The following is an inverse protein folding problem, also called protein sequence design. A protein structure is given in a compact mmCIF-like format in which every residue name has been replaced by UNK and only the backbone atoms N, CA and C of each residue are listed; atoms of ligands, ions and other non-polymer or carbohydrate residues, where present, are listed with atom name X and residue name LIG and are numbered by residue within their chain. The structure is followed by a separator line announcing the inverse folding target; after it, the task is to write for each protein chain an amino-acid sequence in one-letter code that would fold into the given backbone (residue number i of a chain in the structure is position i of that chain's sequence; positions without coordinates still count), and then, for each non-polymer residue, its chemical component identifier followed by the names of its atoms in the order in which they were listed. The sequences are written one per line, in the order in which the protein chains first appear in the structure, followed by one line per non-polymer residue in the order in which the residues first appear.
data_IF_041421380803
#
_entry.id   IF_041421380803
#
_cell.length_a   1.000
_cell.length_b   1.000
_cell.length_c   1.000
_cell.angle_alpha   90.00
_cell.angle_beta   90.00
_cell.angle_gamma   90.00
#
_symmetry.space_group_name_H-M   'P 1'
#
loop_
_entity.id
_entity.type
_entity.pdbx_description
1 polymer ?
#
# COMPACT_ATOMS: atom_id res chain seq x y z
N UNK A 1 46.53 32.24 -10.77
CA UNK A 1 44.95 32.43 -11.15
C UNK A 1 44.84 31.52 -12.07
N UNK A 2 44.22 30.02 -11.33
CA UNK A 2 44.08 28.88 -12.14
C UNK A 2 42.47 29.02 -12.11
N UNK A 3 41.45 29.53 -13.60
CA UNK A 3 40.43 28.87 -13.80
C UNK A 3 39.68 27.60 -13.65
N UNK A 4 38.59 27.45 -12.42
CA UNK A 4 38.44 25.78 -12.33
C UNK A 4 37.65 25.59 -13.75
N UNK A 5 37.79 24.88 -14.50
CA UNK A 5 37.44 24.46 -15.62
C UNK A 5 36.26 23.87 -15.18
N UNK A 6 34.74 24.07 -15.86
CA UNK A 6 33.53 23.88 -15.78
C UNK A 6 33.85 22.18 -16.47
N UNK A 7 33.66 21.43 -15.95
CA UNK A 7 33.57 20.00 -16.30
C UNK A 7 32.25 19.92 -16.23
N UNK A 8 31.45 19.91 -17.45
CA UNK A 8 30.40 19.14 -17.87
C UNK A 8 30.33 18.00 -17.80
N UNK A 9 30.23 17.75 -16.73
CA UNK A 9 29.37 16.32 -16.00
C UNK A 9 28.75 15.46 -16.83
N UNK A 10 28.58 14.20 -17.46
CA UNK A 10 27.38 13.92 -18.39
C UNK A 10 26.29 13.74 -17.44
N UNK A 11 25.13 13.36 -17.84
CA UNK A 11 23.89 13.71 -16.71
C UNK A 11 24.23 11.98 -16.27
N UNK A 12 24.30 12.13 -15.16
CA UNK A 12 24.41 11.39 -13.90
C UNK A 12 23.07 10.17 -13.62
N UNK A 13 22.51 8.79 -14.37
CA UNK A 13 21.37 8.63 -13.96
C UNK A 13 21.62 7.67 -12.73
N UNK A 14 20.51 7.85 -11.81
CA UNK A 14 19.92 7.69 -10.63
C UNK A 14 19.11 6.99 -10.47
N UNK A 15 19.07 5.50 -10.65
CA UNK A 15 17.98 4.48 -10.48
C UNK A 15 17.80 4.81 -9.04
N UNK A 16 16.75 5.54 -9.14
CA UNK A 16 16.02 6.11 -7.66
C UNK A 16 15.19 4.91 -7.03
N UNK A 17 14.50 4.10 -7.81
CA UNK A 17 13.54 3.36 -7.45
C UNK A 17 13.97 2.15 -6.87
N UNK A 18 15.15 1.13 -7.91
CA UNK A 18 16.19 0.30 -7.11
C UNK A 18 17.08 0.48 -6.48
N UNK A 19 17.04 1.73 -6.03
CA UNK A 19 18.20 2.32 -4.36
C UNK A 19 17.09 2.05 -3.23
N UNK A 20 16.10 2.63 -3.48
CA UNK A 20 15.28 2.66 -2.23
C UNK A 20 14.56 0.87 -2.15
N UNK A 21 14.40 0.08 -3.39
CA UNK A 21 13.73 -1.01 -2.58
C UNK A 21 15.00 -2.05 -2.42
N UNK A 22 15.93 -1.84 -3.22
CA UNK A 22 17.28 -3.12 -2.37
C UNK A 22 17.57 -2.09 -1.02
N UNK A 23 17.68 -1.26 -0.95
CA UNK A 23 17.82 -0.95 0.87
C UNK A 23 16.78 -0.78 1.95
N UNK A 24 15.53 -1.12 1.43
CA UNK A 24 14.41 -1.49 1.74
C UNK A 24 14.52 -3.02 2.19
N UNK A 25 14.83 -3.88 1.33
CA UNK A 25 14.98 -5.38 1.62
C UNK A 25 16.24 -5.96 2.37
N UNK A 26 17.09 -5.20 2.02
CA UNK A 26 18.37 -5.67 2.67
C UNK A 26 18.43 -5.16 4.07
N UNK A 27 17.82 -4.05 4.91
CA UNK A 27 17.65 -3.73 5.85
C UNK A 27 16.11 -3.97 6.73
N UNK A 28 15.15 -4.72 6.47
CA UNK A 28 14.44 -4.93 7.69
C UNK A 28 12.65 -5.04 6.55
N UNK A 29 12.53 -4.47 5.93
CA UNK A 29 11.25 -4.87 4.95
C UNK A 29 10.85 -5.80 4.48
N UNK A 30 11.94 -6.72 4.46
CA UNK A 30 11.69 -8.37 3.80
C UNK A 30 10.80 -9.23 5.37
N UNK A 31 11.11 -8.60 6.60
CA UNK A 31 10.38 -8.93 7.37
C UNK A 31 9.42 -8.38 8.23
N UNK A 32 9.47 -7.20 7.28
CA UNK A 32 8.15 -6.01 7.87
C UNK A 32 8.63 -5.25 9.04
N UNK A 33 9.88 -5.46 9.46
CA UNK A 33 10.50 -3.85 10.73
C UNK A 33 10.90 -3.07 9.87
N UNK A 34 9.90 -1.59 10.21
CA UNK A 34 10.07 -0.53 9.58
C UNK A 34 10.96 0.53 11.10
N UNK A 35 11.01 -0.05 11.98
CA UNK A 35 12.08 0.62 12.91
C UNK A 35 13.06 0.48 12.63
N UNK A 36 13.89 -0.99 12.17
CA UNK A 36 15.12 -1.42 11.81
C UNK A 36 15.72 -0.61 10.86
N UNK A 37 14.60 -0.47 9.69
CA UNK A 37 14.73 0.11 8.40
C UNK A 37 15.07 2.13 8.87
N UNK A 38 14.17 2.64 9.59
CA UNK A 38 14.17 3.90 9.64
C UNK A 38 15.50 4.16 10.80
N UNK A 39 16.08 3.37 11.82
CA UNK A 39 17.18 3.47 12.11
C UNK A 39 18.30 3.52 11.30
N UNK A 40 18.42 2.41 10.21
CA UNK A 40 19.45 2.66 8.99
C UNK A 40 19.81 3.84 8.82
N UNK A 41 18.37 4.00 7.94
CA UNK A 41 18.85 5.28 6.92
C UNK A 41 18.90 6.32 7.89
N UNK A 42 18.74 6.83 8.96
CA UNK A 42 19.15 7.54 10.24
C UNK A 42 20.71 7.94 10.82
N UNK A 43 21.28 6.54 10.32
CA UNK A 43 22.24 6.09 10.35
C UNK A 43 23.49 6.83 9.22
N UNK A 44 22.86 6.04 8.20
CA UNK A 44 23.23 6.13 7.02
C UNK A 44 23.58 7.61 6.24
N UNK A 45 22.18 8.43 6.36
CA UNK A 45 21.98 10.15 5.98
C UNK A 45 23.52 10.57 7.32
N UNK A 46 23.57 10.10 8.45
CA UNK A 46 24.83 10.80 9.27
C UNK A 46 25.98 10.78 8.48
N UNK A 47 26.38 9.60 8.03
CA UNK A 47 27.63 9.24 7.35
C UNK A 47 27.61 9.98 6.24
N UNK A 48 26.99 9.91 5.54
CA UNK A 48 26.53 10.44 4.06
C UNK A 48 26.73 12.02 4.09
N UNK A 49 25.88 13.06 5.34
CA UNK A 49 26.49 14.46 5.21
C UNK A 49 28.15 14.62 6.01
N UNK A 50 28.34 13.66 6.60
CA UNK A 50 30.39 13.77 6.73
C UNK A 50 30.97 13.59 5.81
N UNK A 51 30.49 12.32 4.79
CA UNK A 51 31.23 12.37 3.59
C UNK A 51 31.18 13.72 2.42
N UNK A 52 30.00 14.16 2.46
CA UNK A 52 29.37 15.43 1.52
C UNK A 52 29.93 16.73 2.58
N UNK A 53 30.51 16.74 3.90
CA UNK A 53 30.85 17.86 4.49
C UNK A 53 29.68 18.59 4.81
N UNK A 54 28.33 17.80 4.75
CA UNK A 54 26.76 18.82 4.74
C UNK A 54 26.44 18.56 5.92
N UNK A 55 27.27 19.37 7.03
CA UNK A 55 27.26 18.93 8.17
C UNK A 55 25.77 19.97 8.72
N UNK A 56 24.72 19.64 9.34
CA UNK A 56 23.75 20.57 9.66
C UNK A 56 24.08 21.24 11.13
N UNK A 57 24.95 21.65 11.44
CA UNK A 57 25.73 22.09 13.02
C UNK A 57 26.80 21.09 13.26
N UNK A 58 27.03 21.93 14.86
CA UNK A 58 28.43 20.87 15.58
C UNK A 58 27.27 20.91 17.41
N UNK A 59 28.20 20.15 17.73
CA UNK A 59 27.58 19.81 19.27
C UNK A 59 26.75 20.42 20.20
N UNK A 60 27.03 21.95 20.08
CA UNK A 60 27.20 23.21 20.48
C UNK A 60 25.42 24.49 20.05
N UNK A 61 25.63 24.07 18.84
CA UNK A 61 24.78 24.93 17.50
C UNK A 61 23.89 24.04 16.22
N UNK A 62 23.27 24.57 16.38
CA UNK A 62 22.04 23.69 14.68
C UNK A 62 22.35 24.70 13.99
N UNK A 63 22.50 24.24 12.57
CA UNK A 63 22.46 25.42 11.72
C UNK A 63 22.30 24.60 10.63
N UNK A 64 20.81 25.28 10.26
CA UNK A 64 19.78 24.39 9.21
C UNK A 64 20.38 24.74 8.03
N UNK A 65 21.33 23.95 6.85
CA UNK A 65 21.29 23.93 5.90
C UNK A 65 20.82 23.34 4.81
N UNK A 66 19.52 24.39 4.06
CA UNK A 66 18.78 23.63 3.39
C UNK A 66 19.49 23.40 2.10
N UNK A 67 19.07 22.09 1.17
CA UNK A 67 19.52 22.24 -0.30
C UNK A 67 19.32 23.08 -0.96
N UNK A 68 20.36 23.63 -1.79
CA UNK A 68 19.75 24.48 -2.79
C UNK A 68 20.43 24.33 -3.54
N UNK A 69 20.14 24.27 -5.36
CA UNK A 69 20.95 24.05 -6.33
C UNK A 69 22.58 24.59 -6.41
N UNK A 70 22.57 25.06 -5.70
CA UNK A 70 23.89 26.20 -6.01
C UNK A 70 25.14 24.42 -5.24
N UNK A 71 24.35 23.88 -4.06
CA UNK A 71 25.09 23.20 -3.95
C UNK A 71 25.22 21.90 -4.00
N UNK A 72 24.63 21.79 -5.37
CA UNK A 72 24.27 20.23 -5.86
C UNK A 72 25.20 20.32 -6.83
N UNK A 73 26.58 19.77 -6.35
CA UNK A 73 27.70 19.83 -7.60
C UNK A 73 27.57 18.19 -7.52
N UNK A 74 27.41 17.37 -6.95
CA UNK A 74 27.74 16.00 -6.86
C UNK A 74 26.22 15.05 -7.03
N UNK A 75 25.78 14.14 -7.71
CA UNK A 75 24.59 13.44 -7.91
C UNK A 75 24.27 12.70 -6.13
N UNK A 76 25.08 12.23 -5.39
CA UNK A 76 25.31 12.14 -4.09
C UNK A 76 24.46 12.76 -3.15
N UNK A 77 24.26 14.30 -3.61
CA UNK A 77 23.22 15.26 -2.76
C UNK A 77 21.61 15.21 -2.90
N UNK A 78 21.48 14.28 -4.71
CA UNK A 78 19.91 14.25 -4.80
C UNK A 78 19.71 12.76 -4.22
N UNK A 79 20.91 11.78 -3.98
CA UNK A 79 20.37 10.59 -3.53
C UNK A 79 20.36 10.96 -1.82
N UNK A 80 20.90 11.97 -0.85
CA UNK A 80 20.55 12.15 0.19
C UNK A 80 19.30 12.89 0.88
N UNK A 81 19.14 13.50 -0.50
CA UNK A 81 17.48 14.18 0.27
C UNK A 81 16.21 13.10 -0.51
N UNK A 82 16.68 12.06 -1.14
CA UNK A 82 15.53 10.64 -1.59
C UNK A 82 15.83 10.07 -0.16
N UNK A 83 16.94 9.94 0.72
CA UNK A 83 17.20 9.04 1.60
C UNK A 83 16.14 10.39 3.16
N UNK A 84 16.64 11.47 2.83
CA UNK A 84 15.97 12.22 4.21
C UNK A 84 13.86 12.02 3.93
N UNK A 85 13.37 11.87 2.47
CA UNK A 85 12.13 11.52 2.31
C UNK A 85 11.94 10.39 3.23
N UNK A 86 12.86 9.29 2.40
CA UNK A 86 12.75 7.57 2.76
C UNK A 86 12.38 7.98 4.26
N UNK A 87 13.57 8.90 5.06
CA UNK A 87 13.43 8.87 6.43
C UNK A 87 12.47 9.00 7.13
N UNK A 88 11.79 10.21 6.46
CA UNK A 88 10.58 10.58 6.91
C UNK A 88 9.28 9.56 7.51
N UNK A 89 9.28 8.91 5.52
CA UNK A 89 8.42 7.63 5.31
C UNK A 89 8.19 6.62 6.40
N UNK A 90 9.54 5.37 6.31
CA UNK A 90 10.10 4.80 7.42
C UNK A 90 9.60 4.81 8.71
N UNK A 91 9.72 6.39 9.31
CA UNK A 91 9.03 6.52 10.36
C UNK A 91 7.48 6.91 10.46
N UNK A 92 6.98 7.00 9.67
CA UNK A 92 5.52 6.87 9.58
C UNK A 92 5.02 5.54 9.60
N UNK A 93 5.72 4.64 9.07
CA UNK A 93 4.93 3.66 8.66
C UNK A 93 5.42 2.97 9.87
N UNK A 94 6.41 2.90 10.36
CA UNK A 94 6.66 2.23 12.01
C UNK A 94 5.48 3.04 13.00
N UNK A 95 5.16 4.38 12.97
CA UNK A 95 3.92 4.48 13.84
C UNK A 95 2.36 4.42 13.45
N UNK A 96 2.67 3.89 12.24
CA UNK A 96 1.09 3.24 11.99
C UNK A 96 1.57 1.96 12.13
N UNK A 97 2.32 1.31 12.52
CA UNK A 97 2.57 -0.14 13.17
C UNK A 97 1.94 -0.29 14.62
N UNK A 98 2.55 1.06 15.04
CA UNK A 98 2.24 1.32 16.48
C UNK A 98 0.85 2.30 16.86
N UNK A 99 -0.07 2.06 15.67
CA UNK A 99 -0.79 3.09 15.74
C UNK A 99 -2.55 2.31 15.95
N UNK A 100 -2.41 0.92 15.96
CA UNK A 100 -3.47 -0.21 16.53
C UNK A 100 -3.76 -0.02 17.67
N UNK A 101 -2.37 0.43 19.09
CA UNK A 101 -2.55 0.76 20.22
C UNK A 101 -2.81 2.02 20.68
N UNK A 102 -2.70 3.17 19.72
CA UNK A 102 -2.36 4.53 20.60
C UNK A 102 -3.03 4.97 19.02
N UNK A 103 -4.43 5.83 19.29
CA UNK A 103 -4.68 6.71 18.19
C UNK A 103 -4.11 7.59 18.18
N UNK A 104 -3.49 8.56 19.15
CA UNK A 104 -2.52 9.84 18.86
C UNK A 104 -1.23 9.69 18.28
N UNK A 105 -1.17 8.31 17.90
CA UNK A 105 0.27 8.27 17.35
C UNK A 105 -0.10 8.08 15.52
N UNK A 106 -1.55 7.90 15.22
CA UNK A 106 -2.01 8.11 13.90
C UNK A 106 -1.62 9.66 13.68
N UNK A 107 -1.90 10.84 14.02
CA UNK A 107 -1.72 12.38 14.18
C UNK A 107 -0.13 12.54 13.15
N UNK A 108 0.63 12.00 14.58
CA UNK A 108 2.45 11.96 14.27
C UNK A 108 2.65 11.10 13.31
N UNK A 109 1.90 9.96 12.66
CA UNK A 109 2.51 9.51 11.05
C UNK A 109 1.77 10.38 10.51
N UNK A 110 0.64 10.90 9.90
CA UNK A 110 0.30 11.95 9.11
C UNK A 110 1.25 13.47 8.74
N UNK A 111 1.84 13.87 10.10
CA UNK A 111 2.92 14.49 10.48
C UNK A 111 3.94 14.70 9.63
N UNK A 112 4.28 12.94 9.47
CA UNK A 112 5.64 12.69 8.84
C UNK A 112 5.41 12.47 7.79
N UNK A 113 4.19 11.74 7.17
CA UNK A 113 4.00 11.69 5.74
C UNK A 113 4.06 13.13 4.84
N UNK A 114 3.28 14.38 5.77
CA UNK A 114 3.35 15.52 5.20
C UNK A 114 5.09 16.30 4.92
N UNK A 115 5.76 15.67 6.26
CA UNK A 115 7.07 16.13 5.89
C UNK A 115 7.84 15.59 4.60
N UNK A 116 7.32 14.17 4.82
CA UNK A 116 8.05 13.59 3.65
C UNK A 116 7.75 13.90 2.08
N UNK A 117 6.36 14.67 1.83
CA UNK A 117 5.78 15.64 0.59
C UNK A 117 6.40 16.70 0.54
N UNK A 118 6.33 17.37 1.92
CA UNK A 118 7.10 18.63 1.45
C UNK A 118 8.83 18.51 1.13
N UNK A 119 9.47 17.67 1.25
CA UNK A 119 10.40 17.43 1.01
C UNK A 119 10.63 16.75 -0.48
N UNK A 120 9.60 16.29 -0.85
CA UNK A 120 9.92 15.47 -2.30
C UNK A 120 9.64 16.81 -3.47
N UNK A 121 8.56 17.51 -2.97
CA UNK A 121 7.72 18.75 -4.07
C UNK A 121 8.83 20.16 -3.59
N UNK A 122 9.86 19.88 -2.65
CA UNK A 122 11.35 20.83 -2.51
C UNK A 122 12.32 20.26 -3.89
N UNK A 123 12.53 18.82 -3.88
CA UNK A 123 13.06 17.81 -4.74
C UNK A 123 12.97 18.21 -6.31
N UNK A 124 11.64 17.79 -6.38
CA UNK A 124 11.03 18.61 -7.93
C UNK A 124 10.77 19.57 -8.11
N UNK A 125 10.77 20.80 -7.50
CA UNK A 125 11.39 22.25 -7.80
C UNK A 125 12.26 22.38 -7.84
N UNK A 126 13.94 21.82 -7.32
CA UNK A 126 15.06 21.69 -7.91
C UNK A 126 15.40 21.07 -9.25
N UNK A 127 15.05 19.88 -9.66
CA UNK A 127 14.90 19.58 -10.47
C UNK A 127 15.24 19.78 -12.14
N UNK A 128 14.84 20.73 -12.34
CA UNK A 128 14.71 22.03 -13.45
C UNK A 128 15.81 22.45 -13.64
N UNK A 129 16.09 22.59 -12.61
CA UNK A 129 17.43 23.73 -12.40
C UNK A 129 18.77 23.24 -12.38
N UNK A 130 18.33 21.78 -11.99
CA UNK A 130 19.40 20.93 -12.01
C UNK A 130 19.86 20.31 -13.43
N UNK A 131 20.95 20.96 -14.29
CA UNK A 131 21.35 20.42 -15.61
C UNK A 131 22.60 18.91 -15.88
N UNK A 132 22.51 18.63 -13.78
CA UNK A 132 23.48 17.23 -14.24
C UNK A 132 22.42 16.15 -14.04
N UNK A 133 21.19 16.06 -14.03
CA UNK A 133 20.25 14.54 -13.77
C UNK A 133 19.74 14.65 -15.13
N UNK A 134 19.94 13.26 -15.74
CA UNK A 134 18.87 13.05 -16.60
C UNK A 134 17.71 12.33 -16.56
N UNK A 135 17.38 12.89 -17.31
CA UNK A 135 15.57 12.89 -18.03
C UNK A 135 14.87 11.39 -17.68
N UNK A 136 15.13 10.06 -17.33
CA UNK A 136 14.81 8.98 -16.66
C UNK A 136 14.82 9.19 -15.25
N UNK A 137 16.17 9.82 -14.69
CA UNK A 137 16.09 10.19 -13.24
C UNK A 137 15.17 11.63 -12.54
N UNK A 138 14.58 12.59 -13.39
CA UNK A 138 13.65 13.60 -13.37
C UNK A 138 12.55 12.35 -13.12
N UNK A 139 11.96 12.01 -14.12
CA UNK A 139 11.08 10.90 -14.64
C UNK A 139 10.55 10.17 -13.37
N UNK A 140 11.63 9.48 -12.67
CA UNK A 140 11.68 8.74 -11.29
C UNK A 140 11.19 9.42 -10.13
N UNK A 141 12.23 10.70 -10.02
CA UNK A 141 11.57 11.86 -8.77
C UNK A 141 10.23 12.24 -8.80
N UNK A 142 9.97 12.58 -10.04
CA UNK A 142 8.14 12.90 -10.40
C UNK A 142 7.49 11.68 -9.71
N UNK A 143 7.55 10.53 -10.17
CA UNK A 143 6.98 9.20 -9.80
C UNK A 143 6.38 8.97 -8.51
N UNK A 144 8.10 9.25 -7.58
CA UNK A 144 8.06 8.82 -6.27
C UNK A 144 7.52 10.09 -5.47
N UNK A 145 7.35 11.32 -6.09
CA UNK A 145 6.51 12.59 -5.25
C UNK A 145 5.36 11.87 -5.41
N UNK A 146 4.95 11.63 -6.46
CA UNK A 146 3.14 11.47 -6.74
C UNK A 146 3.14 10.20 -5.48
N UNK A 147 3.66 9.07 -5.75
CA UNK A 147 3.69 7.82 -5.13
C UNK A 147 3.72 8.34 -3.22
N UNK A 148 4.84 8.91 -2.74
CA UNK A 148 4.62 9.44 -1.95
C UNK A 148 3.13 10.16 -1.22
N UNK A 149 3.08 11.19 -2.26
CA UNK A 149 1.50 12.39 -2.22
C UNK A 149 0.41 11.82 -2.02
N UNK A 150 0.42 10.17 -2.89
CA UNK A 150 -0.85 9.32 -2.95
C UNK A 150 -0.90 8.60 -1.76
N UNK A 151 -0.07 8.03 -1.00
CA UNK A 151 0.16 7.24 0.38
C UNK A 151 -0.67 8.28 1.31
N UNK A 152 -0.11 9.68 1.34
CA UNK A 152 -0.49 10.72 2.58
C UNK A 152 -1.82 10.77 2.66
N UNK A 153 -2.80 11.05 0.84
CA UNK A 153 -4.21 11.30 0.80
C UNK A 153 -4.45 10.21 1.22
N UNK A 154 -4.10 8.76 1.17
CA UNK A 154 -4.87 7.40 1.26
C UNK A 154 -5.41 7.33 3.11
N UNK A 155 -4.33 7.75 3.44
CA UNK A 155 -3.85 7.82 5.43
C UNK A 155 -4.95 8.71 5.97
N UNK A 156 -4.68 9.73 5.10
CA UNK A 156 -6.31 10.73 5.58
C UNK A 156 -7.91 10.71 4.81
N UNK A 157 -7.80 9.31 4.12
CA UNK A 157 -9.02 8.84 3.39
C UNK A 157 -9.40 9.85 2.68
N UNK A 158 -8.92 10.68 2.33
CA UNK A 158 -9.30 11.45 0.62
C UNK A 158 -8.95 10.69 -0.15
N UNK A 159 -10.22 9.72 -0.93
CA UNK A 159 -9.86 8.40 -1.47
C UNK A 159 -9.78 8.97 -3.36
N UNK A 160 -10.54 10.47 -3.46
CA UNK A 160 -10.44 10.74 -4.79
C UNK A 160 -9.28 11.43 -4.74
N UNK A 161 -8.08 12.58 -3.83
CA UNK A 161 -7.34 12.83 -4.76
C UNK A 161 -6.43 11.53 -4.39
N UNK A 162 -6.35 10.69 -3.47
CA UNK A 162 -5.31 9.45 -3.31
C UNK A 162 -5.29 8.76 -4.66
N UNK A 163 -6.48 8.59 -5.52
CA UNK A 163 -6.45 7.76 -6.80
C UNK A 163 -6.08 8.52 -7.47
N UNK A 164 -5.97 10.28 -8.15
CA UNK A 164 -5.18 10.71 -9.12
C UNK A 164 -3.88 10.74 -9.07
N UNK A 165 -3.17 10.56 -7.73
CA UNK A 165 -2.05 10.51 -7.31
C UNK A 165 -1.55 9.22 -7.57
N UNK A 166 -1.75 8.27 -7.59
CA UNK A 166 -1.32 6.92 -7.36
C UNK A 166 -1.59 6.31 -9.20
N UNK A 167 -2.54 6.95 -9.70
CA UNK A 167 -2.82 6.35 -11.11
C UNK A 167 -1.70 7.48 -11.93
N UNK A 168 -1.58 8.57 -11.18
CA UNK A 168 -0.22 9.42 -12.28
C UNK A 168 0.99 8.95 -11.74
N UNK A 169 0.86 8.22 -10.79
CA UNK A 169 2.26 7.62 -10.17
C UNK A 169 2.07 6.56 -11.41
N UNK A 170 1.48 5.22 -11.53
CA UNK A 170 1.70 4.69 -12.31
C UNK A 170 1.56 4.73 -13.84
N UNK A 171 1.05 5.80 -14.31
CA UNK A 171 1.18 6.20 -15.66
C UNK A 171 3.07 6.42 -15.69
N UNK A 172 3.63 6.92 -14.74
CA UNK A 172 4.49 7.76 -15.32
C UNK A 172 5.79 6.16 -14.79
N UNK A 173 5.56 5.41 -13.62
CA UNK A 173 6.34 4.01 -13.96
C UNK A 173 6.02 3.25 -15.04
N UNK A 174 4.91 3.12 -15.99
CA UNK A 174 4.24 2.74 -17.09
C UNK A 174 5.59 2.79 -18.57
N UNK A 175 5.70 4.17 -18.33
CA UNK A 175 6.06 5.27 -19.28
C UNK A 175 8.28 4.58 -19.01
N UNK A 176 8.41 4.80 -17.73
CA UNK A 176 9.58 4.61 -17.47
C UNK A 176 10.24 3.05 -17.65
N UNK A 177 9.05 1.61 -17.60
CA UNK A 177 9.16 0.53 -17.81
C UNK A 177 9.26 0.57 -19.18
N UNK A 178 9.06 1.30 -20.35
CA UNK A 178 9.10 1.20 -21.63
C UNK A 178 10.45 1.76 -22.52
N UNK A 179 11.25 2.38 -21.48
CA UNK A 179 12.54 3.23 -21.60
C UNK A 179 13.85 2.42 -21.13
N UNK A 180 13.25 1.18 -20.24
CA UNK A 180 14.50 1.27 -19.37
C UNK A 180 14.56 -0.06 -19.78
N UNK A 181 16.17 -0.77 -19.39
CA UNK A 181 16.73 -2.13 -19.93
C UNK A 181 16.21 -3.22 -18.39
N UNK A 182 15.96 -4.45 -19.11
CA UNK A 182 15.11 -5.58 -18.49
C UNK A 182 15.37 -5.90 -17.73
N UNK A 183 16.38 -5.87 -17.40
CA UNK A 183 16.95 -6.41 -15.87
C UNK A 183 16.22 -5.17 -14.29
N UNK A 184 16.25 -3.92 -15.40
CA UNK A 184 15.76 -2.90 -14.03
C UNK A 184 13.98 -3.37 -13.74
N UNK A 185 13.09 -3.38 -15.26
CA UNK A 185 11.82 -3.70 -15.64
C UNK A 185 11.57 -4.34 -14.47
N UNK A 186 12.17 -5.35 -13.89
CA UNK A 186 11.56 -6.57 -13.14
C UNK A 186 11.05 -5.41 -11.60
N UNK A 187 11.43 -4.31 -11.14
CA UNK A 187 11.46 -3.61 -10.13
C UNK A 187 10.38 -2.35 -10.46
N UNK A 188 10.56 -1.92 -11.48
CA UNK A 188 9.38 -1.08 -11.92
C UNK A 188 8.29 -2.31 -12.65
N UNK A 189 7.84 -3.09 -12.14
CA UNK A 189 6.22 -3.94 -12.12
C UNK A 189 6.33 -4.29 -11.10
N UNK A 190 7.32 -4.87 -10.05
CA UNK A 190 6.99 -5.09 -8.89
C UNK A 190 6.19 -3.50 -8.25
N UNK A 191 6.95 -2.80 -8.52
CA UNK A 191 6.28 -1.58 -7.73
C UNK A 191 4.68 -1.03 -8.99
N UNK A 192 4.71 -1.53 -9.46
CA UNK A 192 3.29 -0.73 -10.42
C UNK A 192 2.27 -2.05 -9.67
N UNK A 193 2.61 -3.29 -9.72
CA UNK A 193 2.04 -4.29 -8.95
C UNK A 193 1.50 -4.06 -7.39
N UNK A 194 2.23 -3.21 -6.59
CA UNK A 194 1.96 -2.74 -5.55
C UNK A 194 1.26 -1.54 -4.95
N UNK A 195 0.71 -0.95 -6.46
CA UNK A 195 0.01 0.32 -6.47
C UNK A 195 -0.94 -0.12 -6.92
N UNK A 196 -1.24 -1.06 -7.20
CA UNK A 196 -3.04 -1.58 -8.06
C UNK A 196 -3.93 -1.88 -7.25
N UNK A 197 -3.67 -2.28 -5.55
CA UNK A 197 -4.50 -2.91 -4.87
C UNK A 197 -4.83 -1.61 -3.80
N UNK A 198 -4.01 -0.32 -4.10
CA UNK A 198 -4.12 0.99 -3.27
C UNK A 198 -5.18 1.78 -4.40
N UNK A 199 -4.88 1.52 -5.27
CA UNK A 199 -5.91 2.24 -6.78
C UNK A 199 -7.40 2.02 -6.64
N UNK A 200 -7.32 0.31 -6.47
CA UNK A 200 -8.63 -0.18 -6.21
C UNK A 200 -9.43 -0.09 -5.08
N UNK A 201 -9.04 -0.29 -4.06
CA UNK A 201 -9.20 -0.39 -2.68
C UNK A 201 -9.72 1.54 -2.99
N UNK A 202 -9.11 2.65 -3.21
CA UNK A 202 -9.58 4.16 -3.44
C UNK A 202 -10.82 4.15 -4.35
N UNK A 203 -11.10 3.15 -5.89
CA UNK A 203 -12.36 3.29 -6.30
C UNK A 203 -13.22 3.14 -5.69
N UNK A 204 -13.31 1.60 -4.62
CA UNK A 204 -14.06 0.54 -3.91
C UNK A 204 -14.76 1.81 -3.06
N UNK A 205 -13.87 2.40 -2.12
CA UNK A 205 -14.54 3.55 -1.08
C UNK A 205 -14.99 4.65 -1.66
N UNK A 206 -14.91 5.02 -3.25
CA UNK A 206 -16.05 6.23 -3.61
C UNK A 206 -17.42 5.42 -4.58
N UNK A 207 -17.35 4.09 -4.36
CA UNK A 207 -18.35 3.51 -4.85
C UNK A 207 -18.18 2.62 -6.14
N UNK A 208 -17.65 2.55 -6.90
CA UNK A 208 -16.96 1.65 -7.86
C UNK A 208 -17.04 0.08 -7.53
N UNK A 209 -18.62 -0.44 -7.44
CA UNK A 209 -18.79 -1.79 -7.19
C UNK A 209 -17.68 -2.82 -7.99
N UNK A 210 -17.09 -2.73 -9.11
CA UNK A 210 -16.78 -3.10 -10.04
C UNK A 210 -15.05 -3.56 -9.39
N UNK A 211 -14.74 -2.58 -8.51
CA UNK A 211 -13.63 -2.68 -7.85
C UNK A 211 -13.42 -3.79 -7.26
N UNK A 212 -14.29 -4.25 -5.98
CA UNK A 212 -14.53 -5.28 -5.10
C UNK A 212 -14.33 -6.55 -5.65
N UNK A 213 -14.92 -6.70 -6.84
CA UNK A 213 -14.89 -7.92 -7.94
C UNK A 213 -13.42 -8.18 -8.41
N UNK A 214 -12.94 -7.38 -8.91
CA UNK A 214 -11.21 -7.29 -9.45
C UNK A 214 -10.51 -7.45 -7.96
N UNK A 215 -10.76 -7.03 -6.63
CA UNK A 215 -9.89 -7.10 -5.53
C UNK A 215 -10.30 -8.54 -5.21
N UNK A 216 -11.76 -9.01 -5.26
CA UNK A 216 -11.46 -10.69 -5.01
C UNK A 216 -10.64 -11.50 -5.62
N UNK A 217 -10.66 -11.07 -7.21
CA UNK A 217 -9.99 -11.96 -8.06
C UNK A 217 -8.38 -11.72 -7.77
N UNK A 218 -8.12 -10.41 -7.57
CA UNK A 218 -6.49 -10.75 -7.55
C UNK A 218 -5.93 -11.50 -6.09
N UNK A 219 -6.55 -10.86 -4.87
CA UNK A 219 -6.62 -12.16 -3.84
C UNK A 219 -6.02 -13.62 -4.04
N UNK A 220 -7.57 -14.17 -5.01
CA UNK A 220 -7.44 -15.93 -5.59
C UNK A 220 -6.44 -15.93 -6.54
N UNK A 221 -5.44 -15.22 -6.93
CA UNK A 221 -4.74 -15.15 -7.64
C UNK A 221 -2.64 -15.18 -6.80
N UNK A 222 -3.23 -14.53 -5.83
CA UNK A 222 -1.81 -13.62 -5.23
C UNK A 222 -1.67 -13.85 -4.05
N UNK A 223 -2.07 -14.89 -3.18
CA UNK A 223 -1.74 -15.28 -2.14
C UNK A 223 -0.54 -14.84 -1.08
N UNK A 224 0.73 -14.72 -1.83
CA UNK A 224 1.70 -14.23 -0.81
C UNK A 224 1.82 -12.38 -1.14
N UNK A 225 1.30 -11.63 -2.20
CA UNK A 225 1.58 -11.06 -2.49
C UNK A 225 1.07 -9.25 -2.24
N UNK A 226 0.00 -9.63 -1.44
CA UNK A 226 -0.30 -8.88 -0.53
C UNK A 226 0.15 -8.05 0.99
N UNK A 227 0.50 -7.32 0.78
CA UNK A 227 1.00 -6.58 2.28
C UNK A 227 0.12 -6.84 3.64
N UNK A 228 0.41 -7.27 4.61
CA UNK A 228 -0.79 -7.78 5.24
C UNK A 228 -1.77 -6.64 6.00
N UNK A 229 -1.38 -5.38 5.54
CA UNK A 229 -1.90 -4.76 5.94
C UNK A 229 -3.50 -4.11 5.03
N UNK A 230 -2.97 -4.39 3.50
CA UNK A 230 -4.10 -4.66 2.90
C UNK A 230 -4.76 -5.64 3.13
N UNK A 231 -4.24 -6.55 3.85
CA UNK A 231 -5.28 -8.19 3.90
C UNK A 231 -6.04 -7.73 5.09
N UNK A 232 -5.93 -7.57 5.71
CA UNK A 232 -6.80 -6.97 7.30
C UNK A 232 -7.80 -6.03 7.20
N UNK A 233 -7.53 -4.77 5.69
CA UNK A 233 -8.80 -3.85 5.19
C UNK A 233 -9.48 -4.59 4.63
N UNK A 234 -8.64 -5.54 3.56
CA UNK A 234 -9.47 -5.97 2.31
C UNK A 234 -11.20 -6.89 3.27
N UNK A 235 -10.38 -7.99 3.89
CA UNK A 235 -11.20 -8.89 4.47
C UNK A 235 -12.41 -8.06 5.31
N UNK A 236 -11.75 -6.68 5.96
CA UNK A 236 -13.21 -5.94 6.88
C UNK A 236 -13.75 -5.64 5.31
N UNK A 237 -13.39 -4.72 4.27
CA UNK A 237 -13.96 -4.51 3.19
C UNK A 237 -14.71 -6.31 2.86
N UNK A 238 -14.27 -7.24 2.24
CA UNK A 238 -15.11 -8.09 1.81
C UNK A 238 -15.97 -8.43 2.93
N UNK A 239 -16.37 -8.29 4.11
CA UNK A 239 -16.96 -9.43 5.10
C UNK A 239 -17.95 -7.76 5.22
N UNK A 240 -18.11 -6.19 5.08
CA UNK A 240 -19.06 -5.69 4.37
C UNK A 240 -19.71 -5.62 2.91
N UNK A 241 -19.18 -5.99 2.35
CA UNK A 241 -19.55 -6.49 0.64
C UNK A 241 -20.15 -7.60 1.11
N UNK A 242 -19.84 -8.63 1.45
CA UNK A 242 -21.00 -9.86 1.74
C UNK A 242 -21.94 -9.67 2.89
N UNK A 243 -21.83 -8.77 3.54
CA UNK A 243 -23.01 -8.54 4.69
C UNK A 243 -24.20 -7.34 3.63
N UNK A 244 -23.46 -5.98 2.88
CA UNK A 244 -24.43 -5.78 2.53
C UNK A 244 -25.59 -6.46 1.16
N UNK A 245 -25.05 -7.91 0.71
CA UNK A 245 -25.44 -8.96 -0.25
C UNK A 245 -26.24 -9.63 0.39
N UNK A 246 -26.05 -9.97 1.61
CA UNK A 246 -26.39 -10.89 2.18
C UNK A 246 -28.04 -9.81 2.69
N UNK A 247 -27.49 -8.87 2.60
CA UNK A 247 -29.31 -8.28 3.60
C UNK A 247 -30.15 -7.95 2.40
N UNK A 248 -29.68 -8.28 0.78
CA UNK A 248 -30.49 -8.42 -0.05
C UNK A 248 -31.48 -10.22 -0.65
N UNK A 249 -30.78 -11.06 0.16
CA UNK A 249 -30.93 -12.41 0.47
C UNK A 249 -31.75 -12.60 1.42
N UNK A 250 -33.62 -12.60 1.18
CA UNK A 250 -34.12 -12.23 2.50
C UNK A 250 -34.97 -13.64 2.18
N UNK A 251 -35.15 -14.79 1.45
CA UNK A 251 -36.03 -15.71 0.95
C UNK A 251 -35.36 -16.83 -0.01
N UNK A 252 -35.44 -17.76 0.83
CA UNK A 252 -34.48 -18.98 0.28
C UNK A 252 -36.01 -20.24 0.41
N UNK A 253 -35.97 -20.41 -1.10
CA UNK A 253 -37.41 -21.95 -1.54
C UNK A 253 -37.12 -23.25 -1.22
N UNK A 254 -37.18 -23.43 -0.14
CA UNK A 254 -37.80 -25.13 0.13
C UNK A 254 -38.48 -25.77 -0.17
N UNK A 255 -38.73 -27.06 -0.86
CA UNK A 255 -39.52 -27.84 -1.31
C UNK A 255 -40.53 -27.43 -1.70
N UNK A 256 -40.98 -26.14 -2.24
CA UNK A 256 -41.84 -25.11 -2.83
C UNK A 256 -42.67 -24.03 -1.63
N UNK A 257 -41.96 -24.17 -0.14
CA UNK A 257 -42.41 -23.61 0.83
C UNK A 257 -41.20 -22.18 0.66
N UNK A 258 -41.20 -20.71 0.74
CA UNK A 258 -40.79 -19.79 0.90
C UNK A 258 -40.18 -19.31 2.52
N UNK A 259 -39.39 -19.82 2.88
CA UNK A 259 -38.66 -19.89 4.21
C UNK A 259 -37.93 -18.52 4.43
N UNK A 260 -38.01 -17.57 5.28
CA UNK A 260 -37.71 -15.88 5.70
C UNK A 260 -36.38 -16.77 6.58
N UNK A 261 -35.05 -16.16 5.94
CA UNK A 261 -33.75 -16.43 6.90
C UNK A 261 -33.41 -15.38 7.52
N UNK A 262 -34.03 -15.18 8.97
CA UNK A 262 -33.57 -14.38 10.37
C UNK A 262 -31.98 -14.56 10.28
N UNK A 263 -31.02 -15.07 10.07
CA UNK A 263 -30.18 -15.17 10.88
C UNK A 263 -29.09 -14.58 9.46
N UNK A 264 -28.23 -13.05 10.25
CA UNK A 264 -27.11 -12.99 9.01
C UNK A 264 -25.81 -14.17 8.87
N UNK A 265 -25.61 -15.20 10.00
CA UNK A 265 -24.91 -15.93 9.66
C UNK A 265 -25.12 -17.14 8.58
N UNK A 266 -26.67 -17.17 8.31
CA UNK A 266 -27.09 -18.41 7.74
C UNK A 266 -27.21 -17.33 6.11
N UNK A 267 -27.94 -16.57 5.94
CA UNK A 267 -27.92 -15.90 4.59
C UNK A 267 -26.36 -15.72 4.32
N UNK A 268 -25.16 -15.45 4.96
CA UNK A 268 -24.12 -15.38 4.27
C UNK A 268 -23.90 -16.69 3.66
N UNK A 269 -23.56 -17.78 4.49
CA UNK A 269 -23.55 -19.18 3.89
C UNK A 269 -24.24 -19.37 2.35
N UNK A 270 -25.52 -18.71 2.81
CA UNK A 270 -26.51 -19.53 1.59
C UNK A 270 -25.48 -18.18 0.12
N UNK A 271 -25.46 -17.36 0.13
CA UNK A 271 -24.62 -16.69 -0.77
C UNK A 271 -23.05 -17.18 -1.16
N UNK A 272 -22.60 -17.39 -0.26
CA UNK A 272 -21.43 -18.71 -0.83
C UNK A 272 -21.64 -19.74 -1.16
N UNK A 273 -22.79 -20.40 -1.29
CA UNK A 273 -22.94 -21.83 -1.97
C UNK A 273 -23.54 -21.51 -3.57
N UNK A 274 -24.12 -19.86 -3.56
CA UNK A 274 -24.46 -19.52 -4.48
C UNK A 274 -23.15 -18.76 -5.35
N UNK A 275 -22.36 -18.33 -5.12
CA UNK A 275 -21.10 -17.90 -5.61
C UNK A 275 -20.40 -18.83 -5.64
N UNK A 276 -19.69 -19.84 -5.10
CA UNK A 276 -19.27 -21.17 -5.42
C UNK A 276 -19.58 -21.69 -6.60
N UNK A 277 -21.21 -22.23 -6.14
CA UNK A 277 -21.50 -22.59 -7.93
C UNK A 277 -20.58 -22.01 -9.20
N UNK A 278 -21.27 -20.71 -9.19
CA UNK A 278 -20.35 -19.67 -10.22
C UNK A 278 -19.04 -19.72 -10.40
N UNK A 279 -18.23 -20.05 -9.52
CA UNK A 279 -16.73 -20.74 -9.04
C UNK A 279 -16.87 -21.67 -9.57
N UNK A 280 -17.32 -22.83 -9.43
CA UNK A 280 -16.90 -24.32 -9.85
C UNK A 280 -17.23 -24.29 -11.62
N UNK A 281 -18.11 -23.21 -11.99
CA UNK A 281 -18.32 -23.46 -13.35
C UNK A 281 -17.01 -22.81 -14.36
N UNK A 282 -16.27 -22.02 -13.36
CA UNK A 282 -15.18 -21.00 -14.30
C UNK A 282 -13.69 -21.81 -13.97
N UNK A 283 -13.86 -23.22 -12.95
CA UNK A 283 -12.73 -23.47 -12.08
C UNK A 283 -12.17 -25.06 -13.27
N UNK A 284 -11.22 -25.16 -14.32
CA UNK A 284 -10.51 -26.19 -15.42
C UNK A 284 -9.99 -27.30 -14.71
N UNK A 285 -9.24 -26.69 -13.28
CA UNK A 285 -8.38 -27.94 -12.82
C UNK A 285 -9.03 -28.71 -11.26
N UNK A 286 -8.82 -29.58 -11.32
CA UNK A 286 -9.29 -30.51 -10.24
C UNK A 286 -9.21 -30.29 -8.38
N UNK A 287 -7.48 -29.87 -8.87
CA UNK A 287 -7.41 -28.93 -7.53
C UNK A 287 -8.20 -28.08 -6.57
N UNK A 288 -8.50 -27.24 -7.80
CA UNK A 288 -9.07 -25.71 -7.35
C UNK A 288 -10.27 -26.07 -7.24
N UNK A 289 -10.89 -27.36 -8.01
CA UNK A 289 -12.42 -27.44 -7.77
C UNK A 289 -12.64 -28.37 -5.94
N UNK A 290 -11.58 -28.90 -5.87
CA UNK A 290 -11.63 -29.38 -4.31
C UNK A 290 -11.55 -28.19 -3.10
N UNK A 291 -10.21 -27.59 -3.47
CA UNK A 291 -10.01 -26.48 -2.20
C UNK A 291 -11.66 -25.51 -2.34
N UNK A 292 -12.66 -25.47 -3.47
CA UNK A 292 -13.66 -24.53 -3.32
C UNK A 292 -14.36 -25.73 -2.41
N UNK A 293 -14.92 -26.78 -2.81
CA UNK A 293 -15.74 -27.77 -1.90
C UNK A 293 -15.01 -28.13 -0.44
N UNK A 294 -14.06 -27.85 -0.17
CA UNK A 294 -13.46 -27.74 1.26
C UNK A 294 -13.95 -26.31 2.28
N UNK A 295 -13.67 -25.32 1.18
CA UNK A 295 -14.21 -24.23 1.67
C UNK A 295 -15.58 -24.18 1.91
N UNK A 296 -16.26 -24.51 0.97
CA UNK A 296 -17.87 -24.23 1.15
C UNK A 296 -18.63 -25.22 2.07
N UNK A 297 -17.75 -26.49 2.71
CA UNK A 297 -17.90 -27.19 3.92
C UNK A 297 -17.72 -26.55 4.70
N UNK A 298 -16.66 -26.13 5.08
CA UNK A 298 -16.30 -25.30 6.56
C UNK A 298 -17.27 -24.19 6.02
N UNK A 299 -17.89 -23.10 5.59
CA UNK A 299 -18.70 -22.29 6.19
C UNK A 299 -19.98 -23.01 6.52
N UNK A 300 -20.53 -23.66 5.62
CA UNK A 300 -21.46 -24.76 5.65
C UNK A 300 -21.46 -24.80 7.09
N UNK A 301 -20.75 -25.75 7.59
CA UNK A 301 -20.59 -26.36 8.98
C UNK A 301 -20.35 -25.32 10.39
N UNK A 302 -19.66 -23.70 9.89
CA UNK A 302 -19.81 -22.89 10.56
C UNK A 302 -21.39 -22.40 11.33
N UNK A 303 -21.94 -22.40 9.93
CA UNK A 303 -23.27 -21.53 9.41
C UNK A 303 -24.25 -22.50 10.59
N UNK A 304 -24.34 -24.06 10.13
CA UNK A 304 -25.20 -25.05 10.98
C UNK A 304 -24.76 -24.74 12.55
N UNK A 305 -23.62 -24.61 12.49
CA UNK A 305 -22.82 -24.39 14.28
C UNK A 305 -23.55 -23.04 14.90
N UNK A 306 -23.40 -22.05 14.28
CA UNK A 306 -24.47 -20.45 14.48
C UNK A 306 -25.87 -20.40 14.74
N UNK A 307 -26.54 -21.76 13.71
CA UNK A 307 -28.05 -21.49 13.94
C UNK A 307 -28.29 -22.35 15.13
N UNK A 308 -27.32 -23.42 15.09
CA UNK A 308 -27.71 -24.11 16.22
C UNK A 308 -27.48 -23.89 18.13
N UNK A 309 -26.63 -22.65 17.68
CA UNK A 309 -26.10 -21.91 18.78
C UNK A 309 -27.52 -20.58 18.95
N UNK A 310 -28.09 -20.01 18.53
CA UNK A 310 -29.10 -19.08 18.16
C UNK A 310 -30.49 -19.79 18.65
N UNK A 311 -30.28 -21.11 18.04
CA UNK A 311 -31.81 -22.19 18.40
C UNK A 311 -31.56 -22.29 20.02
N UNK A 312 -30.16 -22.71 20.32
CA UNK A 312 -30.26 -23.01 22.11
C UNK A 312 -30.59 -21.66 22.71
N UNK A 313 -30.19 -20.25 22.36
CA UNK A 313 -30.13 -19.12 23.01
C UNK A 313 -31.79 -18.69 23.01
N UNK A 314 -32.47 -19.13 21.74
CA UNK A 314 -34.17 -18.41 21.91
C UNK A 314 -34.65 -19.99 23.09
N UNK A 315 -34.33 -20.98 22.88
CA UNK A 315 -35.05 -22.07 24.41
C UNK A 315 -34.37 -21.69 25.27
N UNK A 316 -33.71 -21.22 25.63
CA UNK A 316 -33.21 -20.28 26.84
C UNK A 316 -33.79 -19.26 27.30
N UNK A 317 -34.22 -18.30 26.42
CA UNK A 317 -34.93 -17.56 26.84
C UNK A 317 -36.64 -17.60 26.71
N UNK A 318 -36.82 -18.53 26.83
CA UNK A 318 -38.49 -18.52 26.83
C UNK A 318 -38.52 -18.90 28.61
N UNK A 319 -39.25 -18.04 29.10
CA UNK A 319 -39.33 -18.58 30.39
C UNK A 319 -40.73 -19.26 30.14
N UNK A 320 -40.76 -20.82 30.98
CA UNK A 320 -41.80 -21.87 31.22
C UNK A 320 -42.98 -20.43 31.93
N UNK A 321 -43.78 -20.47 30.67
CA UNK A 321 -45.28 -19.65 30.87
C UNK A 321 -45.91 -20.43 31.51
N UNK A 322 -46.21 -20.73 32.99
CA UNK A 322 -47.57 -21.18 33.70
C UNK A 322 -48.49 -20.56 33.90
#
# INVERSE_FOLDING_TARGET
MENPENTTTAPSNIPVLSLVKSAQQQHGLRHGDYQRYHQYISRKLRRMRKSLHFQQGNRSKVTPKKLTPDIVTNPRFIILAVFEIERSWAYAMQLKAESSTEIRKRFQMCSRLRKAVARAELLCNMEDNLSLLDAQTKLELRAYKQWIRGILFFELQNWVVAKEHLESAQAIYNILLQMVDEDSQAVYKSRIDDLLPQIRYCAHSIGDETAATDLQRMRNQAPDGLTLLSELQLDQLLSQARASQASQVSEVDWLGTMIPVKSEKAKIAILTVEESKSELEKAESLQAKLAIYESVLKSCVEAVTSVRDELRTVVTSEPSVT
#
